data_IF_296417982615
#
_entry.id   IF_296417982615
#
_cell.length_a   1.000
_cell.length_b   1.000
_cell.length_c   1.000
_cell.angle_alpha   90.00
_cell.angle_beta   90.00
_cell.angle_gamma   90.00
#
_symmetry.space_group_name_H-M   'P 1'
#
loop_
_entity.id
_entity.type
_entity.pdbx_description
1 polymer ?
#
# COMPACT_ATOMS: atom_id res chain seq x y z
N UNK A 1 4.29 13.69 54.58
CA UNK A 1 4.09 12.60 53.46
C UNK A 1 5.77 12.75 53.91
N UNK A 2 5.84 11.21 54.34
CA UNK A 2 7.75 10.77 53.93
C UNK A 2 7.49 9.96 52.92
N UNK A 3 8.61 10.26 52.05
CA UNK A 3 8.30 9.50 50.38
C UNK A 3 8.86 7.98 51.09
N UNK A 4 8.00 7.50 50.64
CA UNK A 4 8.21 5.68 50.38
C UNK A 4 9.83 5.27 50.20
N UNK A 5 10.89 4.63 50.65
CA UNK A 5 11.91 4.27 50.17
C UNK A 5 11.11 3.22 49.20
N UNK A 6 12.14 3.64 48.22
CA UNK A 6 11.55 2.57 46.97
C UNK A 6 12.27 1.01 47.17
N UNK A 7 11.41 0.13 47.50
CA UNK A 7 12.07 -1.07 48.10
C UNK A 7 13.07 -1.65 46.93
N UNK A 8 14.25 -2.41 47.73
CA UNK A 8 15.49 -2.88 47.24
C UNK A 8 14.51 -4.13 45.59
N UNK A 9 15.04 -3.89 44.58
CA UNK A 9 15.09 -4.69 43.23
C UNK A 9 15.67 -6.17 43.58
N UNK A 10 14.30 -6.82 43.34
CA UNK A 10 14.78 -8.14 43.18
C UNK A 10 15.24 -8.57 42.55
N UNK A 11 15.60 -10.00 42.98
CA UNK A 11 16.23 -10.57 41.38
C UNK A 11 15.14 -10.92 40.61
N UNK A 12 13.90 -11.30 40.75
CA UNK A 12 12.74 -11.06 39.37
C UNK A 12 12.93 -9.97 38.50
N UNK A 13 13.10 -9.11 39.24
CA UNK A 13 13.46 -7.56 38.65
C UNK A 13 14.99 -7.33 37.60
N UNK A 14 15.82 -7.86 38.16
CA UNK A 14 17.11 -7.91 37.58
C UNK A 14 16.72 -8.48 35.92
N UNK A 15 16.20 -10.28 36.35
CA UNK A 15 15.68 -11.21 35.22
C UNK A 15 14.82 -9.92 34.40
N UNK A 16 13.89 -9.20 34.93
CA UNK A 16 13.22 -8.45 33.73
C UNK A 16 13.71 -7.46 32.90
N UNK A 17 14.31 -6.19 33.71
CA UNK A 17 15.42 -5.73 32.92
C UNK A 17 16.53 -5.85 32.04
N UNK A 18 17.11 -7.11 32.52
CA UNK A 18 17.61 -8.18 31.25
C UNK A 18 17.38 -8.18 29.94
N UNK A 19 15.70 -8.57 30.37
CA UNK A 19 14.85 -8.94 29.02
C UNK A 19 14.89 -7.35 28.15
N UNK A 20 13.98 -6.19 29.09
CA UNK A 20 13.96 -4.78 28.41
C UNK A 20 15.21 -4.70 27.57
N UNK A 21 16.39 -4.60 28.24
CA UNK A 21 17.66 -4.20 27.98
C UNK A 21 18.08 -4.91 26.32
N UNK A 22 17.48 -6.15 26.15
CA UNK A 22 17.63 -7.57 24.73
C UNK A 22 16.92 -7.04 24.03
N UNK A 23 15.09 -6.60 24.30
CA UNK A 23 14.40 -5.88 23.62
C UNK A 23 14.80 -4.54 23.03
N UNK A 24 15.17 -3.70 23.80
CA UNK A 24 15.45 -2.33 23.60
C UNK A 24 16.76 -2.30 22.18
N UNK A 25 17.86 -3.13 22.25
CA UNK A 25 18.74 -3.60 21.38
C UNK A 25 18.23 -3.98 19.97
N UNK A 26 17.39 -4.66 20.48
CA UNK A 26 16.52 -5.29 18.94
C UNK A 26 15.65 -4.70 18.21
N UNK A 27 15.18 -3.26 19.17
CA UNK A 27 14.23 -2.25 18.60
C UNK A 27 15.36 -1.05 17.98
N UNK A 28 16.34 -1.12 18.66
CA UNK A 28 17.39 0.24 18.55
C UNK A 28 17.67 -0.56 16.96
N UNK A 29 17.89 -1.68 16.40
CA UNK A 29 18.74 -2.30 15.46
C UNK A 29 17.59 -2.25 14.11
N UNK A 30 16.28 -2.49 14.52
CA UNK A 30 15.39 -2.29 13.47
C UNK A 30 15.19 -0.51 13.20
N UNK A 31 15.20 0.35 13.96
CA UNK A 31 15.39 1.96 13.31
C UNK A 31 16.47 1.57 12.52
N UNK A 32 17.80 1.30 13.00
CA UNK A 32 19.11 1.82 12.66
C UNK A 32 18.95 1.16 11.13
N UNK A 33 18.66 -0.22 10.68
CA UNK A 33 18.60 -0.90 9.68
C UNK A 33 17.69 -0.31 8.40
N UNK A 34 16.33 0.29 9.07
CA UNK A 34 15.74 1.19 8.11
C UNK A 34 16.04 2.45 8.30
N UNK A 35 16.53 3.25 9.13
CA UNK A 35 16.97 4.84 8.73
C UNK A 35 18.25 4.43 7.28
N UNK A 36 18.92 3.37 7.51
CA UNK A 36 20.31 2.91 6.69
C UNK A 36 19.75 2.87 4.99
N UNK A 37 18.45 2.52 5.16
CA UNK A 37 17.83 2.48 3.48
C UNK A 37 17.10 3.92 3.25
N UNK A 38 16.50 5.05 3.80
CA UNK A 38 16.19 6.25 3.80
C UNK A 38 17.36 7.43 3.80
N UNK A 39 16.38 8.34 3.13
CA UNK A 39 17.09 9.87 2.97
C UNK A 39 15.77 10.75 3.66
N UNK A 40 16.54 12.42 3.99
CA UNK A 40 16.23 13.10 3.85
C UNK A 40 15.93 13.16 5.43
N UNK A 41 14.12 13.74 5.78
CA UNK A 41 13.57 13.83 7.10
C UNK A 41 13.90 12.13 7.61
N UNK A 42 12.92 11.38 7.14
CA UNK A 42 12.66 10.10 7.17
C UNK A 42 13.90 9.27 7.83
N UNK A 43 15.03 9.51 7.52
CA UNK A 43 16.32 8.90 7.98
C UNK A 43 16.55 9.62 9.21
N UNK A 44 16.46 10.93 9.53
CA UNK A 44 16.54 11.73 10.51
C UNK A 44 15.52 11.46 11.85
N UNK A 45 14.38 11.07 11.48
CA UNK A 45 13.56 10.54 12.87
C UNK A 45 13.88 9.23 13.07
N UNK A 46 14.25 8.18 12.17
CA UNK A 46 14.00 6.96 12.54
C UNK A 46 15.53 6.85 13.54
N UNK A 47 16.57 7.78 12.98
CA UNK A 47 17.74 7.91 13.82
C UNK A 47 17.69 8.43 15.29
N UNK A 48 16.66 9.21 15.33
CA UNK A 48 16.67 9.60 16.61
C UNK A 48 15.75 8.51 17.62
N UNK A 49 15.12 7.86 16.70
CA UNK A 49 14.03 7.05 17.17
C UNK A 49 15.17 5.67 18.07
N UNK A 50 16.59 5.43 17.05
CA UNK A 50 17.62 4.84 17.05
C UNK A 50 18.17 5.17 18.44
N UNK A 51 18.56 6.44 18.66
CA UNK A 51 18.94 6.98 19.50
C UNK A 51 18.37 6.85 20.80
N UNK A 52 17.03 7.00 20.74
CA UNK A 52 16.31 6.80 21.89
C UNK A 52 15.98 4.95 22.53
N UNK A 53 16.13 4.19 21.79
CA UNK A 53 16.22 3.18 22.66
C UNK A 53 17.43 3.03 22.84
N UNK A 54 18.90 3.72 22.84
CA UNK A 54 20.04 3.24 23.01
C UNK A 54 20.10 4.13 24.69
N UNK A 55 19.11 5.40 24.94
CA UNK A 55 18.87 5.80 26.52
C UNK A 55 18.49 4.77 27.04
N UNK A 56 17.10 4.09 26.20
CA UNK A 56 16.31 3.24 27.07
C UNK A 56 16.95 1.84 27.40
N UNK A 57 18.40 1.71 26.73
CA UNK A 57 19.31 0.59 27.06
C UNK A 57 20.15 1.19 27.99
N UNK A 58 20.35 1.98 28.04
CA UNK A 58 21.64 2.91 29.38
C UNK A 58 20.99 2.63 30.29
N UNK A 59 19.68 3.11 30.47
CA UNK A 59 18.61 3.40 31.87
C UNK A 59 18.83 1.70 32.55
N UNK A 60 18.21 0.91 31.77
CA UNK A 60 18.45 -0.48 31.89
C UNK A 60 19.97 -1.24 32.39
N UNK A 61 21.22 -0.84 31.93
CA UNK A 61 22.36 -1.07 31.98
C UNK A 61 22.65 -0.55 33.66
N UNK A 62 22.76 0.77 33.89
CA UNK A 62 22.12 1.16 35.16
C UNK A 62 22.10 0.77 36.22
N UNK A 63 20.69 0.72 36.34
CA UNK A 63 20.06 -0.39 36.93
C UNK A 63 20.18 -2.07 37.51
N UNK A 64 21.26 -2.01 36.06
CA UNK A 64 21.90 -3.86 36.60
C UNK A 64 23.21 -3.60 36.89
N UNK A 65 23.74 -2.48 37.00
CA UNK A 65 24.95 -2.42 37.16
C UNK A 65 26.12 -2.64 35.97
N UNK A 66 25.72 -2.54 35.37
CA UNK A 66 26.39 -2.85 33.81
C UNK A 66 26.12 -3.95 33.11
N UNK A 67 27.02 -4.20 32.15
CA UNK A 67 26.49 -5.43 31.09
C UNK A 67 26.70 -7.20 32.18
N UNK A 68 25.35 -7.81 31.59
CA UNK A 68 24.82 -8.93 32.60
C UNK A 68 25.69 -9.87 31.91
N UNK A 69 26.70 -11.13 32.85
CA UNK A 69 27.56 -12.05 32.18
C UNK A 69 26.67 -13.23 31.63
N UNK A 70 25.53 -13.10 31.62
CA UNK A 70 24.29 -13.70 30.76
C UNK A 70 23.07 -13.07 30.55
N UNK A 71 23.08 -12.76 29.06
CA UNK A 71 21.56 -11.78 28.51
C UNK A 71 21.08 -13.12 28.40
N UNK A 72 19.70 -13.10 28.53
CA UNK A 72 18.11 -14.10 27.75
C UNK A 72 18.49 -13.61 26.19
N UNK A 73 17.98 -14.47 25.45
CA UNK A 73 17.87 -14.33 24.09
C UNK A 73 16.70 -13.33 23.90
N UNK A 74 16.66 -12.46 23.25
CA UNK A 74 15.55 -11.78 22.21
C UNK A 74 14.54 -13.01 21.80
N UNK A 75 13.12 -12.22 22.04
CA UNK A 75 12.13 -12.54 21.83
C UNK A 75 12.14 -13.04 20.20
N UNK A 76 11.55 -14.58 19.83
CA UNK A 76 11.35 -14.83 18.57
C UNK A 76 10.92 -13.68 17.39
N UNK A 77 9.94 -12.89 18.19
CA UNK A 77 9.20 -11.74 17.42
C UNK A 77 10.43 -10.73 17.02
N UNK A 78 10.96 -10.32 18.15
CA UNK A 78 11.49 -8.92 18.00
C UNK A 78 13.08 -9.44 17.07
N UNK A 79 13.63 -10.88 17.11
CA UNK A 79 14.55 -11.68 15.96
C UNK A 79 14.07 -11.28 14.57
N UNK A 80 13.01 -11.84 14.65
CA UNK A 80 12.58 -12.00 13.26
C UNK A 80 12.18 -10.49 12.68
N UNK A 81 11.30 -9.78 13.38
CA UNK A 81 11.35 -8.31 12.89
C UNK A 81 12.58 -8.01 12.36
N UNK A 82 13.56 -7.86 13.64
CA UNK A 82 15.33 -7.02 12.67
C UNK A 82 15.64 -7.81 11.23
N UNK A 83 15.38 -9.28 11.41
CA UNK A 83 16.14 -9.59 9.75
C UNK A 83 14.85 -8.54 8.64
N UNK A 84 13.31 -8.62 9.14
CA UNK A 84 12.05 -8.30 8.08
C UNK A 84 13.19 -6.83 7.72
N UNK A 85 13.02 -5.98 8.90
CA UNK A 85 13.82 -4.82 8.36
C UNK A 85 14.44 -4.46 7.29
N UNK A 86 15.49 -5.80 7.72
CA UNK A 86 16.80 -5.82 6.64
C UNK A 86 16.32 -5.97 5.25
N UNK A 87 15.32 -7.22 4.90
CA UNK A 87 14.70 -7.07 3.55
C UNK A 87 13.87 -6.40 2.60
N UNK A 88 12.96 -6.13 3.65
CA UNK A 88 11.60 -5.48 3.13
C UNK A 88 11.57 -3.72 3.29
N UNK A 89 12.12 -3.07 4.12
CA UNK A 89 12.49 -1.55 3.91
C UNK A 89 11.10 -0.78 4.51
N UNK A 90 10.79 -0.10 3.57
CA UNK A 90 9.60 1.08 3.51
C UNK A 90 8.51 0.00 4.01
N UNK A 91 8.06 -1.25 3.45
CA UNK A 91 6.48 -1.87 3.54
C UNK A 91 6.70 -2.79 4.93
N UNK A 92 8.17 -2.55 5.73
CA UNK A 92 8.06 -2.81 7.10
C UNK A 92 7.80 -2.05 7.93
N UNK A 93 7.87 -0.79 8.00
CA UNK A 93 7.19 0.17 8.73
C UNK A 93 5.97 0.16 8.76
N UNK A 94 4.85 -0.42 8.04
CA UNK A 94 3.66 -0.69 7.52
C UNK A 94 3.56 -2.00 9.15
N UNK A 95 4.07 -2.88 8.95
CA UNK A 95 3.90 -3.86 9.52
C UNK A 95 4.70 -3.55 10.87
N UNK A 96 5.37 -3.13 11.55
CA UNK A 96 5.68 -2.24 12.82
C UNK A 96 4.83 -1.29 13.28
N UNK A 97 4.03 -0.35 12.79
CA UNK A 97 2.54 0.46 13.01
C UNK A 97 1.49 -0.54 13.14
N UNK A 98 1.41 -2.00 13.06
CA UNK A 98 0.52 -2.81 13.58
C UNK A 98 0.57 -3.31 14.78
N UNK A 99 1.94 -3.31 14.83
CA UNK A 99 2.75 -4.32 15.88
C UNK A 99 2.52 -3.15 16.95
N UNK A 100 2.68 -1.57 17.33
CA UNK A 100 2.85 -0.97 17.65
C UNK A 100 1.43 -0.25 18.52
N UNK A 101 0.33 -1.42 18.42
CA UNK A 101 -0.92 -1.24 18.59
C UNK A 101 -1.33 -1.74 20.11
N UNK A 102 -0.56 -2.27 20.99
CA UNK A 102 -0.22 -2.80 22.11
C UNK A 102 -0.25 -1.60 23.15
N UNK A 103 -0.35 -2.09 24.43
CA UNK A 103 -0.23 -1.29 25.70
C UNK A 103 1.37 -1.55 25.71
N UNK A 104 2.25 -0.23 26.03
CA UNK A 104 3.83 -0.64 26.51
C UNK A 104 3.77 -1.68 27.74
N UNK A 105 4.51 -2.18 27.54
CA UNK A 105 5.40 -2.80 28.78
C UNK A 105 6.03 -1.82 30.29
N UNK A 106 6.27 -0.47 29.65
CA UNK A 106 6.35 0.35 30.37
C UNK A 106 5.97 1.32 31.55
N UNK A 107 4.27 1.37 31.07
CA UNK A 107 3.30 1.74 31.80
C UNK A 107 2.83 0.81 32.97
N UNK A 108 3.33 -0.30 33.44
CA UNK A 108 3.17 -0.99 34.28
C UNK A 108 4.35 -0.90 35.32
N UNK A 109 5.59 -1.18 34.37
CA UNK A 109 6.78 -1.39 34.91
C UNK A 109 7.80 0.00 36.46
N UNK A 110 7.53 -0.20 37.30
CA UNK A 110 7.94 0.55 38.26
C UNK A 110 9.03 1.77 38.30
N UNK A 111 10.39 0.59 37.56
CA UNK A 111 11.55 0.94 37.65
C UNK A 111 11.66 1.69 36.30
N UNK A 112 10.68 1.84 35.41
CA UNK A 112 10.93 2.65 33.71
C UNK A 112 10.36 4.35 34.33
N UNK A 113 11.16 5.00 33.97
CA UNK A 113 11.25 6.51 34.01
C UNK A 113 9.94 7.38 33.49
N UNK A 114 9.69 8.35 34.10
CA UNK A 114 8.46 9.07 33.25
C UNK A 114 8.58 9.36 31.84
N UNK A 115 10.44 10.10 31.47
CA UNK A 115 10.35 9.92 30.20
C UNK A 115 10.49 8.65 29.34
N UNK A 116 10.94 7.57 29.89
CA UNK A 116 10.88 6.39 28.87
C UNK A 116 9.19 5.87 28.96
N UNK A 117 8.74 6.02 29.49
CA UNK A 117 7.05 5.88 29.10
C UNK A 117 6.44 7.39 28.29
N UNK A 118 7.44 8.33 28.48
CA UNK A 118 6.36 9.26 26.97
C UNK A 118 7.10 9.41 25.80
N UNK A 119 8.42 8.87 25.90
CA UNK A 119 9.53 8.22 24.50
C UNK A 119 8.55 7.19 24.08
N UNK A 120 7.74 6.21 24.78
CA UNK A 120 7.37 4.97 24.05
C UNK A 120 6.21 5.30 23.15
N UNK A 121 5.38 6.50 24.30
CA UNK A 121 4.03 6.53 23.47
C UNK A 121 4.68 7.26 21.86
N UNK A 122 5.57 8.63 22.52
CA UNK A 122 6.01 9.10 20.86
C UNK A 122 6.06 7.92 19.79
N UNK A 123 7.30 7.15 19.94
CA UNK A 123 7.69 6.27 19.20
C UNK A 123 6.22 5.55 18.48
N UNK A 124 5.73 4.98 18.89
CA UNK A 124 4.21 4.38 18.52
C UNK A 124 3.82 5.51 17.53
N UNK A 125 3.40 6.82 18.23
CA UNK A 125 2.85 7.49 17.22
C UNK A 125 3.50 8.09 15.90
N UNK A 126 4.96 8.31 16.01
CA UNK A 126 5.93 8.48 14.72
C UNK A 126 5.97 7.40 13.79
N UNK A 127 6.39 6.09 14.55
CA UNK A 127 5.99 4.84 13.46
C UNK A 127 4.76 5.13 12.63
N UNK A 128 3.30 5.13 13.47
CA UNK A 128 2.27 5.51 12.71
C UNK A 128 2.50 6.51 11.59
N UNK A 129 2.73 7.98 11.84
CA UNK A 129 2.62 8.82 11.13
C UNK A 129 3.62 8.07 9.71
N UNK A 130 4.98 7.67 9.98
CA UNK A 130 5.76 6.82 8.68
C UNK A 130 4.82 5.99 8.21
N UNK A 131 4.61 5.46 8.75
CA UNK A 131 3.03 3.98 7.89
C UNK A 131 2.66 4.68 7.17
N UNK A 132 1.53 5.96 7.67
CA UNK A 132 0.37 6.85 7.19
C UNK A 132 0.68 7.26 5.80
N UNK A 133 2.10 8.09 5.79
CA UNK A 133 2.72 8.58 4.89
C UNK A 133 3.25 7.05 3.49
N UNK A 134 3.58 6.30 4.61
CA UNK A 134 4.24 5.35 3.45
C UNK A 134 2.88 4.95 3.02
N UNK A 135 1.91 4.48 3.34
CA UNK A 135 0.08 3.67 2.73
C UNK A 135 -0.12 4.98 1.83
N UNK A 136 0.13 6.46 1.99
CA UNK A 136 -0.29 7.19 0.67
C UNK A 136 0.86 7.17 -0.43
N UNK A 137 1.54 6.88 0.03
CA UNK A 137 2.68 6.63 -1.52
C UNK A 137 2.32 5.58 -2.26
N UNK A 138 1.77 4.28 -1.50
CA UNK A 138 1.76 3.31 -1.88
C UNK A 138 0.34 2.42 -2.76
N UNK A 139 -1.01 3.33 -2.42
CA UNK A 139 -2.38 3.32 -2.24
C UNK A 139 -2.61 2.99 -3.80
N UNK A 140 -2.02 4.00 -4.70
CA UNK A 140 -2.80 4.16 -5.78
C UNK A 140 -1.95 2.91 -7.06
N UNK A 141 -1.22 2.36 -7.10
CA UNK A 141 -0.49 1.77 -8.30
C UNK A 141 -0.55 0.47 -7.86
N UNK A 142 -0.23 0.27 -6.45
CA UNK A 142 -0.37 -1.27 -5.63
C UNK A 142 -1.80 -1.74 -5.35
N UNK A 143 -3.03 -0.78 -5.29
CA UNK A 143 -4.07 -1.32 -4.83
C UNK A 143 -4.85 -1.71 -6.28
N UNK A 144 -4.68 -1.40 -7.39
CA UNK A 144 -4.85 -1.96 -8.92
C UNK A 144 -3.86 -2.97 -9.33
N UNK A 145 -2.68 -3.23 -8.90
CA UNK A 145 -1.81 -4.11 -9.05
C UNK A 145 -2.24 -5.48 -8.77
N UNK A 146 -2.94 -5.06 -7.25
CA UNK A 146 -3.05 -6.72 -6.57
C UNK A 146 -4.57 -6.88 -6.92
N UNK A 147 -5.70 -5.82 -7.28
CA UNK A 147 -7.25 -6.56 -8.27
C UNK A 147 -6.86 -6.66 -8.93
N UNK A 148 -5.58 -6.08 -10.14
CA UNK A 148 -5.69 -6.57 -11.27
C UNK A 148 -5.33 -8.45 -10.96
N UNK A 149 -4.09 -8.30 -11.02
CA UNK A 149 -3.91 -10.00 -10.45
C UNK A 149 -4.55 -11.14 -9.65
N UNK A 150 -5.72 -10.44 -9.02
CA UNK A 150 -6.73 -11.57 -8.42
C UNK A 150 -7.64 -11.87 -8.75
N UNK A 151 -7.91 -10.74 -9.88
CA UNK A 151 -9.44 -10.42 -11.07
C UNK A 151 -8.70 -11.90 -11.91
N UNK A 152 -7.72 -12.01 -12.22
CA UNK A 152 -7.46 -12.61 -13.05
C UNK A 152 -6.68 -14.45 -12.21
N UNK A 153 -6.67 -14.67 -11.19
CA UNK A 153 -6.71 -15.67 -10.36
C UNK A 153 -8.30 -16.38 -9.93
N UNK A 154 -8.86 -15.12 -9.40
CA UNK A 154 -10.34 -15.23 -9.53
C UNK A 154 -11.09 -15.91 -10.79
N UNK A 155 -10.87 -15.06 -11.75
CA UNK A 155 -11.70 -15.50 -12.76
C UNK A 155 -11.09 -16.50 -13.74
N UNK A 156 -9.89 -16.80 -13.84
CA UNK A 156 -9.39 -17.76 -14.74
C UNK A 156 -9.61 -19.20 -13.70
N UNK A 157 -9.47 -19.41 -12.35
CA UNK A 157 -9.54 -20.37 -11.61
C UNK A 157 -11.06 -20.99 -11.70
N UNK A 158 -12.20 -19.71 -11.74
CA UNK A 158 -13.58 -20.25 -11.59
C UNK A 158 -13.77 -20.62 -13.51
N UNK A 159 -13.21 -20.12 -14.39
CA UNK A 159 -13.28 -20.90 -15.66
C UNK A 159 -12.61 -22.13 -15.75
N UNK A 160 -11.60 -22.57 -15.19
CA UNK A 160 -11.06 -23.95 -15.62
C UNK A 160 -11.56 -25.10 -14.64
N UNK A 161 -11.81 -24.78 -13.43
CA UNK A 161 -12.71 -25.39 -12.80
C UNK A 161 -14.46 -25.58 -13.11
N UNK A 162 -15.11 -25.19 -13.55
CA UNK A 162 -16.74 -25.13 -14.21
C UNK A 162 -16.39 -25.52 -15.91
N UNK A 163 -15.35 -25.48 -16.53
CA UNK A 163 -14.67 -26.15 -17.81
C UNK A 163 -14.48 -27.54 -17.31
N UNK A 164 -13.74 -27.72 -16.48
CA UNK A 164 -13.01 -29.34 -15.90
C UNK A 164 -14.06 -30.40 -15.18
N UNK A 165 -15.03 -29.22 -14.84
CA UNK A 165 -16.69 -30.11 -13.90
C UNK A 165 -17.42 -30.84 -14.92
N UNK A 166 -17.33 -30.21 -16.19
CA UNK A 166 -18.14 -30.66 -17.70
C UNK A 166 -17.76 -32.33 -18.07
N UNK A 167 -16.80 -32.80 -17.21
CA UNK A 167 -16.18 -34.26 -17.85
C UNK A 167 -15.36 -33.97 -19.00
N UNK A 168 -14.69 -32.83 -20.01
CA UNK A 168 -14.26 -32.54 -21.10
C UNK A 168 -13.00 -32.83 -21.04
N UNK A 169 -11.73 -33.49 -21.90
CA UNK A 169 -10.67 -33.69 -21.66
C UNK A 169 -9.72 -32.30 -21.30
N UNK A 170 -8.49 -33.11 -21.10
CA UNK A 170 -7.50 -31.83 -20.10
C UNK A 170 -7.60 -30.67 -20.97
N UNK A 171 -6.96 -31.28 -22.62
CA UNK A 171 -6.25 -30.25 -23.48
C UNK A 171 -7.19 -28.96 -23.66
N UNK A 172 -8.99 -29.41 -23.39
CA UNK A 172 -9.94 -28.50 -23.72
C UNK A 172 -9.92 -27.44 -22.63
N UNK A 173 -9.74 -27.75 -21.21
CA UNK A 173 -9.81 -27.16 -20.15
C UNK A 173 -8.74 -26.40 -20.11
N UNK A 174 -7.15 -26.50 -20.79
CA UNK A 174 -6.20 -25.65 -20.83
C UNK A 174 -6.12 -24.64 -22.10
N UNK A 175 -6.67 -25.09 -22.92
CA UNK A 175 -7.45 -24.16 -23.97
C UNK A 175 -8.13 -23.62 -23.21
N UNK A 176 -9.38 -23.56 -22.78
CA UNK A 176 -10.15 -22.78 -22.05
C UNK A 176 -9.68 -21.74 -21.44
N UNK A 177 -8.78 -22.21 -20.58
CA UNK A 177 -8.12 -21.60 -19.32
C UNK A 177 -7.11 -20.19 -19.90
N UNK A 178 -6.08 -20.64 -21.36
CA UNK A 178 -5.70 -19.90 -21.97
C UNK A 178 -6.14 -18.92 -22.73
N UNK A 179 -7.47 -19.20 -23.54
CA UNK A 179 -8.26 -18.07 -23.85
C UNK A 179 -8.87 -17.26 -22.78
N UNK A 180 -9.44 -17.84 -21.85
CA UNK A 180 -9.99 -16.68 -20.97
C UNK A 180 -9.02 -16.03 -20.33
N UNK A 181 -7.29 -16.51 -20.14
CA UNK A 181 -6.77 -15.40 -19.77
C UNK A 181 -6.32 -14.05 -20.68
N UNK A 182 -6.28 -14.58 -22.13
CA UNK A 182 -6.02 -13.23 -23.55
C UNK A 182 -7.25 -13.05 -23.03
N UNK A 183 -8.21 -13.11 -22.88
CA UNK A 183 -9.25 -12.45 -23.64
C UNK A 183 -9.72 -11.43 -22.25
N UNK A 184 -9.68 -11.70 -21.11
CA UNK A 184 -9.57 -11.33 -19.54
C UNK A 184 -8.80 -10.16 -19.41
N UNK A 185 -7.22 -10.50 -20.03
CA UNK A 185 -6.06 -9.70 -20.25
C UNK A 185 -6.07 -8.42 -20.82
N UNK A 186 -6.93 -8.87 -22.34
CA UNK A 186 -6.97 -8.17 -23.64
C UNK A 186 -8.47 -6.89 -22.51
N UNK A 187 -9.32 -7.16 -22.47
CA UNK A 187 -10.32 -6.38 -21.87
C UNK A 187 -9.87 -5.76 -20.91
N UNK A 188 -9.18 -6.17 -19.57
CA UNK A 188 -8.53 -5.08 -18.41
C UNK A 188 -8.12 -4.21 -19.10
N UNK A 189 -6.85 -4.46 -20.36
CA UNK A 189 -6.20 -3.79 -20.55
C UNK A 189 -6.77 -2.56 -21.48
N UNK A 190 -7.54 -3.02 -22.54
CA UNK A 190 -8.39 -1.87 -23.24
C UNK A 190 -9.68 -1.23 -22.41
N UNK A 191 -10.21 -1.78 -21.01
CA UNK A 191 -11.02 -0.52 -20.01
C UNK A 191 -9.70 -0.11 -19.25
N UNK A 192 -8.37 -0.01 -18.98
CA UNK A 192 -7.45 0.55 -18.37
C UNK A 192 -7.38 1.76 -19.31
N UNK A 193 -6.79 1.72 -20.63
CA UNK A 193 -6.69 2.56 -21.53
C UNK A 193 -7.75 3.32 -21.80
N UNK A 194 -9.01 3.20 -22.41
CA UNK A 194 -9.71 3.99 -22.18
C UNK A 194 -10.78 4.93 -21.11
N UNK A 195 -10.24 4.35 -19.59
CA UNK A 195 -10.22 5.00 -18.65
C UNK A 195 -9.64 6.14 -18.63
N UNK A 196 -8.58 5.76 -18.36
CA UNK A 196 -7.40 7.06 -18.60
C UNK A 196 -7.34 7.45 -19.67
N UNK A 197 -7.72 7.54 -20.93
CA UNK A 197 -7.99 8.36 -22.16
C UNK A 197 -9.05 9.32 -21.75
N UNK A 198 -9.83 8.62 -21.79
CA UNK A 198 -11.72 9.16 -21.32
C UNK A 198 -11.17 10.62 -19.85
N UNK A 199 -10.47 10.05 -18.89
CA UNK A 199 -10.32 11.01 -18.22
C UNK A 199 -9.32 12.28 -18.71
N UNK A 200 -8.21 12.00 -19.29
CA UNK A 200 -7.57 12.83 -19.77
C UNK A 200 -8.47 13.80 -21.02
N UNK A 201 -9.01 13.24 -21.56
CA UNK A 201 -10.00 14.04 -22.73
C UNK A 201 -10.86 14.95 -21.67
N UNK A 202 -11.46 14.41 -20.69
CA UNK A 202 -12.58 15.32 -19.66
C UNK A 202 -11.47 16.42 -19.14
N UNK A 203 -10.34 16.07 -19.12
CA UNK A 203 -9.36 17.18 -17.82
C UNK A 203 -8.80 18.37 -18.87
N UNK A 204 -8.60 17.71 -20.31
CA UNK A 204 -8.64 18.64 -21.23
C UNK A 204 -9.45 19.64 -21.61
N UNK A 205 -10.65 18.91 -22.02
CA UNK A 205 -11.69 19.77 -22.02
C UNK A 205 -12.56 20.86 -20.87
N UNK A 206 -11.74 20.55 -19.81
CA UNK A 206 -12.14 21.15 -18.68
C UNK A 206 -10.86 22.54 -18.46
N UNK A 207 -9.44 22.31 -19.15
CA UNK A 207 -8.84 23.41 -19.26
C UNK A 207 -9.17 24.45 -20.04
N UNK A 208 -8.91 25.87 -19.52
CA UNK A 208 -9.62 27.37 -20.12
C UNK A 208 -8.72 27.15 -21.69
N UNK A 209 -9.67 27.12 -22.83
CA UNK A 209 -9.18 27.59 -24.01
C UNK A 209 -8.65 28.08 -24.17
N UNK A 210 -6.77 28.32 -24.75
CA UNK A 210 -5.46 29.30 -24.48
C UNK A 210 -6.31 30.45 -25.70
N UNK A 211 -7.01 29.96 -26.63
CA UNK A 211 -7.64 30.83 -27.67
C UNK A 211 -8.44 32.28 -26.90
N UNK A 212 -9.50 31.38 -25.74
CA UNK A 212 -10.38 32.68 -25.02
C UNK A 212 -9.43 33.69 -24.51
N UNK A 213 -8.39 33.15 -23.61
CA UNK A 213 -7.18 34.12 -23.20
C UNK A 213 -6.60 35.18 -23.98
N UNK A 214 -6.49 34.76 -25.05
CA UNK A 214 -5.47 35.56 -25.98
C UNK A 214 -6.31 36.19 -26.74
N UNK A 215 -7.93 36.51 -26.70
CA UNK A 215 -8.90 37.20 -27.47
C UNK A 215 -9.44 38.07 -26.20
N UNK A 216 -8.72 38.23 -25.31
CA UNK A 216 -8.95 39.38 -23.78
C UNK A 216 -8.40 40.18 -24.02
N UNK A 217 -7.16 40.68 -25.04
CA UNK A 217 -7.15 42.14 -25.27
C UNK A 217 -8.30 42.20 -26.35
N UNK A 218 -8.95 41.75 -27.36
CA UNK A 218 -10.02 42.61 -27.67
C UNK A 218 -11.41 42.39 -26.83
N UNK A 219 -11.49 42.12 -26.09
CA UNK A 219 -12.53 41.86 -25.29
C UNK A 219 -12.62 43.68 -23.98
N UNK A 220 -13.57 43.97 -24.46
CA UNK A 220 -13.61 45.39 -23.23
C UNK A 220 -14.08 44.49 -21.32
N UNK A 221 -13.01 43.74 -21.03
CA UNK A 221 -13.55 42.85 -19.88
C UNK A 221 -12.64 43.87 -18.71
N UNK A 222 -13.10 43.96 -17.65
CA UNK A 222 -12.98 44.38 -16.38
C UNK A 222 -12.16 43.18 -15.84
N UNK A 223 -11.14 44.07 -14.65
CA UNK A 223 -10.79 42.24 -13.59
C UNK A 223 -11.30 42.10 -13.10
N UNK A 224 -12.50 42.79 -12.40
CA UNK A 224 -13.27 42.08 -11.94
C UNK A 224 -14.16 40.66 -12.65
N UNK A 225 -14.31 40.87 -13.48
CA UNK A 225 -15.23 39.89 -14.26
C UNK A 225 -14.24 38.87 -14.65
N UNK A 226 -13.30 39.25 -15.28
CA UNK A 226 -12.04 38.27 -15.41
C UNK A 226 -11.80 37.51 -14.09
N UNK A 227 -11.80 38.25 -13.05
CA UNK A 227 -11.54 37.10 -11.56
C UNK A 227 -12.74 36.25 -11.44
N UNK A 228 -14.07 36.77 -11.76
CA UNK A 228 -15.32 35.94 -11.47
C UNK A 228 -15.35 34.52 -12.43
N UNK A 229 -14.35 34.71 -13.60
CA UNK A 229 -14.52 33.18 -14.68
C UNK A 229 -13.32 32.68 -13.65
N UNK A 230 -12.38 33.26 -13.05
CA UNK A 230 -11.31 32.40 -11.97
C UNK A 230 -11.90 31.58 -10.94
N UNK A 231 -13.00 32.19 -10.23
CA UNK A 231 -13.47 32.12 -9.03
C UNK A 231 -14.82 30.76 -9.36
N UNK A 232 -15.34 30.72 -10.76
CA UNK A 232 -16.46 29.89 -11.24
C UNK A 232 -15.35 28.71 -11.45
N UNK A 233 -14.47 28.54 -12.23
CA UNK A 233 -13.68 27.90 -11.93
C UNK A 233 -13.23 26.69 -11.12
N UNK A 234 -13.12 27.54 -9.41
CA UNK A 234 -12.52 26.82 -8.45
C UNK A 234 -11.63 27.60 -7.92
N UNK A 235 -10.55 28.64 -8.33
CA UNK A 235 -9.35 29.63 -7.74
C UNK A 235 -9.92 30.64 -6.98
N UNK A 236 -9.27 30.76 -5.64
CA UNK A 236 -9.38 31.51 -4.42
C UNK A 236 -9.40 32.47 -5.41
N UNK A 237 -10.12 33.24 -4.33
CA UNK A 237 -10.62 34.94 -4.94
C UNK A 237 -9.52 35.72 -4.82
N UNK A 238 -8.78 35.63 -3.75
CA UNK A 238 -7.20 36.64 -3.67
C UNK A 238 -6.12 36.36 -5.11
N UNK A 239 -6.21 34.70 -5.54
CA UNK A 239 -5.26 34.39 -6.76
C UNK A 239 -5.98 34.83 -7.60
N UNK A 240 -7.54 34.58 -7.92
CA UNK A 240 -8.15 34.75 -9.37
C UNK A 240 -8.18 36.34 -9.49
N UNK A 241 -8.30 37.59 -8.53
CA UNK A 241 -7.53 38.75 -8.80
C UNK A 241 -6.45 38.99 -8.98
N UNK A 242 -5.28 38.62 -8.26
CA UNK A 242 -3.94 38.85 -9.04
C UNK A 242 -3.54 37.66 -10.35
N UNK A 243 -4.41 37.20 -10.70
CA UNK A 243 -4.20 36.37 -11.88
C UNK A 243 -4.68 37.15 -13.16
N UNK A 244 -6.18 37.41 -12.88
CA UNK A 244 -6.97 38.67 -14.05
C UNK A 244 -5.55 40.09 -14.14
N UNK A 245 -5.32 41.00 -12.90
CA UNK A 245 -4.72 42.09 -13.12
C UNK A 245 -3.38 41.71 -13.97
N UNK A 246 -2.51 40.59 -13.95
CA UNK A 246 -1.04 40.12 -14.55
C UNK A 246 -1.89 40.01 -16.03
N UNK A 247 -2.72 39.37 -16.75
CA UNK A 247 -3.27 39.34 -18.13
C UNK A 247 -3.62 40.71 -18.58
N UNK A 248 -4.45 41.13 -17.61
CA UNK A 248 -5.01 42.83 -18.25
C UNK A 248 -3.54 43.49 -18.16
N UNK A 249 -2.57 43.94 -17.33
CA UNK A 249 -1.26 44.46 -17.66
C UNK A 249 -0.79 43.92 -19.07
N UNK A 250 -0.69 42.90 -18.61
CA UNK A 250 0.31 42.26 -19.80
C UNK A 250 -0.12 42.30 -21.88
N UNK A 251 -1.75 42.38 -21.78
CA UNK A 251 -2.45 42.45 -22.75
C UNK A 251 -1.89 44.35 -22.94
N UNK A 252 -2.31 45.14 -21.83
CA UNK A 252 -2.13 46.56 -22.26
C UNK A 252 -0.76 46.55 -22.80
N UNK A 253 0.27 45.78 -21.97
CA UNK A 253 1.56 46.47 -22.40
C UNK A 253 2.23 45.45 -23.87
N UNK A 254 1.16 44.96 -24.55
CA UNK A 254 1.24 44.25 -26.15
C UNK A 254 2.20 42.83 -25.93
N UNK A 255 2.31 42.46 -24.72
CA UNK A 255 3.46 41.40 -24.13
C UNK A 255 2.28 39.63 -24.47
N UNK A 256 2.28 39.64 -26.03
CA UNK A 256 1.09 38.55 -26.10
C UNK A 256 1.64 37.22 -26.10
N UNK A 257 2.91 36.63 -25.20
CA UNK A 257 3.41 35.53 -25.25
C UNK A 257 4.33 34.59 -23.83
N UNK A 258 3.85 35.55 -22.53
CA UNK A 258 4.69 35.49 -21.53
C UNK A 258 3.82 35.66 -20.59
N UNK A 259 2.44 35.96 -20.46
CA UNK A 259 1.57 36.18 -18.94
C UNK A 259 0.33 34.98 -18.70
N UNK A 260 0.71 33.85 -19.69
CA UNK A 260 -0.30 32.86 -19.42
C UNK A 260 0.61 31.36 -19.22
N UNK A 261 1.28 31.64 -18.24
CA UNK A 261 1.74 30.34 -17.37
C UNK A 261 0.43 29.08 -17.79
N UNK A 262 1.00 27.74 -17.82
CA UNK A 262 -0.79 26.49 -18.16
C UNK A 262 -1.23 26.65 -17.08
N UNK A 263 -2.47 26.27 -17.08
CA UNK A 263 -3.10 26.55 -15.36
C UNK A 263 -3.07 25.16 -14.78
N UNK A 264 -2.19 24.99 -14.04
CA UNK A 264 -1.88 23.89 -13.19
C UNK A 264 -3.13 24.36 -11.99
N UNK A 265 -4.02 24.04 -12.37
CA UNK A 265 -5.40 23.50 -11.51
C UNK A 265 -4.70 22.73 -10.62
N UNK A 266 -4.99 23.03 -9.40
CA UNK A 266 -4.08 22.09 -8.64
C UNK A 266 -4.87 20.99 -7.92
N UNK A 267 -5.99 20.70 -9.05
CA UNK A 267 -6.92 19.38 -9.50
C UNK A 267 -6.15 18.30 -8.99
N UNK A 268 -5.67 18.08 -8.06
CA UNK A 268 -5.22 16.31 -7.70
C UNK A 268 -3.93 15.96 -7.82
N UNK A 269 -3.06 16.36 -7.18
CA UNK A 269 -1.56 15.57 -6.71
C UNK A 269 -1.69 13.98 -6.48
N UNK A 270 -2.41 13.16 -6.77
CA UNK A 270 -2.66 12.49 -6.65
C UNK A 270 -3.28 11.40 -7.73
N UNK A 271 -2.83 12.06 -9.20
CA UNK A 271 -2.97 11.30 -10.55
C UNK A 271 -1.33 11.35 -11.29
N UNK A 272 -0.91 11.52 -10.79
CA UNK A 272 0.76 11.99 -11.25
C UNK A 272 1.18 10.60 -10.87
N UNK A 273 0.71 9.68 -10.62
CA UNK A 273 1.70 8.23 -11.09
C UNK A 273 0.32 7.60 -12.60
N UNK A 274 -0.42 8.06 -12.70
CA UNK A 274 -1.07 7.30 -13.75
C UNK A 274 0.11 7.66 -15.15
N UNK A 275 0.73 6.90 -15.57
CA UNK A 275 1.59 7.30 -16.79
C UNK A 275 0.63 6.86 -18.56
N UNK A 276 1.19 7.06 -19.12
CA UNK A 276 0.75 7.00 -20.37
C UNK A 276 -0.45 5.78 -20.56
N UNK A 277 -1.74 6.64 -21.46
CA UNK A 277 -2.97 5.81 -21.42
C UNK A 277 -2.59 3.76 -21.93
N UNK A 278 -1.19 4.09 -22.88
CA UNK A 278 -0.84 3.16 -23.03
C UNK A 278 0.04 2.20 -21.93
N UNK A 279 0.67 2.84 -20.88
CA UNK A 279 1.46 2.33 -19.67
C UNK A 279 0.44 1.74 -18.60
N UNK A 280 -0.61 2.60 -18.62
CA UNK A 280 -1.76 1.97 -17.72
C UNK A 280 -2.26 0.40 -18.45
N UNK A 281 -2.67 0.51 -19.37
CA UNK A 281 -3.17 -0.72 -20.25
C UNK A 281 -2.18 -2.01 -20.25
N UNK A 282 -0.92 -2.00 -20.10
CA UNK A 282 -0.03 -2.87 -20.49
C UNK A 282 0.08 -3.28 -19.33
N UNK A 283 -0.23 -2.21 -18.10
CA UNK A 283 0.31 -3.08 -16.46
C UNK A 283 -0.82 -3.82 -16.23
N UNK A 284 -2.35 -3.40 -16.77
CA UNK A 284 -3.51 -3.95 -16.06
C UNK A 284 -3.69 -5.39 -16.92
N UNK A 285 -2.97 -5.07 -18.23
CA UNK A 285 -3.37 -6.76 -19.32
C UNK A 285 -1.74 -7.41 -18.17
N UNK A 286 -0.65 -7.14 -18.08
CA UNK A 286 0.32 -8.01 -17.33
C UNK A 286 0.06 -8.43 -16.18
N UNK A 287 -0.42 -7.59 -15.49
CA UNK A 287 -0.93 -8.09 -14.12
C UNK A 287 -2.34 -8.78 -13.88
N UNK A 288 -3.24 -8.65 -14.28
CA UNK A 288 -4.27 -9.43 -14.96
C UNK A 288 -3.45 -10.67 -15.45
N UNK A 289 -2.41 -11.10 -16.33
CA UNK A 289 -2.07 -11.99 -17.15
C UNK A 289 -1.43 -12.95 -15.80
N UNK A 290 -0.55 -12.15 -14.74
CA UNK A 290 0.25 -12.58 -13.76
C UNK A 290 -0.31 -13.63 -12.91
N UNK A 291 -1.55 -13.05 -12.63
CA UNK A 291 -3.00 -13.76 -11.96
C UNK A 291 -3.28 -15.40 -12.52
N UNK A 292 -4.03 -15.04 -13.59
CA UNK A 292 -4.74 -15.73 -14.79
C UNK A 292 -3.62 -17.01 -15.05
N UNK A 293 -2.66 -16.81 -15.30
CA UNK A 293 -1.33 -18.24 -15.83
C UNK A 293 -1.54 -19.36 -14.68
N UNK A 294 -1.97 -18.64 -13.05
CA UNK A 294 -1.60 -19.71 -11.94
C UNK A 294 -2.38 -20.80 -11.79
N UNK A 295 -3.95 -20.38 -12.18
CA UNK A 295 -4.90 -21.72 -12.08
C UNK A 295 -4.27 -22.38 -13.68
N UNK A 296 -3.80 -22.42 -14.90
CA UNK A 296 -3.42 -22.87 -15.79
C UNK A 296 -2.37 -24.09 -15.22
N UNK A 297 -1.27 -23.86 -14.76
CA UNK A 297 -0.48 -24.42 -14.59
C UNK A 297 -0.33 -26.03 -14.29
N UNK A 298 -0.92 -26.38 -13.84
CA UNK A 298 -0.89 -27.97 -13.72
C UNK A 298 -1.37 -28.28 -15.01
N UNK A 299 -2.08 -28.08 -15.67
CA UNK A 299 -2.36 -28.93 -17.11
C UNK A 299 -1.28 -28.00 -18.05
N UNK A 300 -0.74 -27.31 -18.14
CA UNK A 300 0.64 -26.87 -18.87
C UNK A 300 1.45 -28.21 -18.50
N UNK A 301 1.66 -28.24 -17.27
CA UNK A 301 3.01 -29.39 -16.71
C UNK A 301 2.25 -30.97 -17.23
N UNK A 302 1.28 -30.84 -17.55
CA UNK A 302 0.60 -32.33 -18.08
C UNK A 302 -0.22 -33.10 -17.07
N UNK A 303 -0.45 -32.56 -15.80
CA UNK A 303 -1.29 -32.66 -14.90
C UNK A 303 -3.00 -32.72 -15.43
N UNK A 304 -3.79 -34.24 -14.89
CA UNK A 304 -4.81 -34.21 -15.46
C UNK A 304 -5.82 -34.50 -13.74
N UNK A 305 -6.90 -34.21 -14.66
CA UNK A 305 -8.42 -34.96 -13.24
C UNK A 305 -7.84 -34.30 -12.22
N UNK A 306 -8.72 -35.00 -11.14
CA UNK A 306 -8.68 -34.44 -10.12
C UNK A 306 -7.30 -34.02 -9.22
N UNK A 307 -6.20 -34.29 -9.71
CA UNK A 307 -4.96 -34.00 -9.17
C UNK A 307 -4.48 -32.76 -9.86
N UNK A 308 -4.77 -32.51 -11.01
CA UNK A 308 -4.55 -30.62 -11.42
C UNK A 308 -5.52 -29.87 -10.85
N UNK A 309 -6.56 -30.43 -10.58
CA UNK A 309 -7.84 -29.31 -9.82
C UNK A 309 -6.82 -28.96 -8.49
N UNK A 310 -6.46 -30.25 -7.44
CA UNK A 310 -6.15 -29.60 -5.77
C UNK A 310 -4.58 -28.95 -6.24
N UNK A 311 -4.14 -29.05 -7.94
CA UNK A 311 -2.53 -28.18 -7.46
C UNK A 311 -3.19 -26.85 -7.78
N UNK A 312 -3.81 -26.84 -9.19
CA UNK A 312 -4.32 -24.93 -9.31
C UNK A 312 -5.22 -24.92 -7.87
N UNK A 313 -5.85 -25.01 -6.70
CA UNK A 313 -6.83 -24.81 -5.88
C UNK A 313 -5.81 -24.23 -4.92
N UNK A 314 -4.87 -25.13 -4.78
CA UNK A 314 -3.42 -25.14 -3.57
C UNK A 314 -3.07 -23.42 -3.98
N UNK A 315 -2.19 -24.07 -5.24
CA UNK A 315 -1.77 -22.43 -6.15
C UNK A 315 -2.55 -21.30 -5.16
N UNK A 316 -3.75 -21.15 -6.28
CA UNK A 316 -4.32 -20.13 -6.50
C UNK A 316 -4.71 -19.57 -4.95
N UNK A 317 -4.93 -20.66 -3.72
CA UNK A 317 -5.02 -20.35 -2.82
C UNK A 317 -4.21 -19.74 -2.02
N UNK A 318 -3.08 -20.11 -1.86
CA UNK A 318 -1.27 -19.39 -1.51
C UNK A 318 -1.74 -17.74 -1.73
N UNK A 319 -1.79 -17.62 -3.21
CA UNK A 319 -1.91 -16.65 -3.89
C UNK A 319 -2.87 -15.51 -3.45
N UNK A 320 -4.08 -15.95 -3.16
CA UNK A 320 -5.42 -14.99 -2.26
C UNK A 320 -5.13 -15.16 -1.09
N UNK A 321 -4.27 -16.18 -0.61
CA UNK A 321 -4.34 -15.73 1.32
C UNK A 321 -2.95 -14.65 0.79
N UNK A 322 -2.23 -15.23 0.24
CA UNK A 322 -0.69 -14.09 0.08
C UNK A 322 -1.35 -12.17 0.09
N UNK A 323 -1.85 -12.35 -1.14
CA UNK A 323 -2.34 -10.63 -1.44
C UNK A 323 -3.52 -10.30 -0.81
N UNK A 324 -4.35 -11.41 0.13
CA UNK A 324 -5.42 -10.96 1.16
C UNK A 324 -4.42 -10.23 2.38
N UNK A 325 -3.74 -10.98 2.46
CA UNK A 325 -2.59 -10.49 3.86
C UNK A 325 -1.84 -9.45 3.65
N UNK A 326 -1.38 -9.56 2.22
CA UNK A 326 -0.83 -8.25 1.87
C UNK A 326 -0.94 -6.64 1.99
N UNK A 327 -2.97 -6.84 1.27
CA UNK A 327 -4.03 -6.16 1.48
C UNK A 327 -4.20 -5.46 3.04
N UNK A 328 -3.79 -6.72 4.38
CA UNK A 328 -3.73 -6.74 5.02
C UNK A 328 -3.23 -5.79 5.63
N UNK A 329 -1.92 -5.85 5.81
CA UNK A 329 -0.80 -5.47 6.58
C UNK A 329 -0.59 -3.99 5.60
N UNK A 330 -1.27 -3.39 4.54
CA UNK A 330 -0.95 -2.03 3.47
C UNK A 330 -2.09 -1.16 4.37
N UNK A 331 -3.21 -1.96 4.47
CA UNK A 331 -5.15 -0.91 4.96
C UNK A 331 -4.92 -0.83 6.08
N UNK A 332 -3.61 -1.54 7.10
CA UNK A 332 -3.34 -1.42 8.46
C UNK A 332 -4.44 -2.68 9.29
N UNK A 333 -5.22 -2.81 8.97
CA UNK A 333 -6.34 -3.53 9.43
C UNK A 333 -5.63 -5.22 9.31
N UNK A 334 -6.66 -6.05 10.37
CA UNK A 334 -6.27 -7.86 10.40
C UNK A 334 -5.99 -8.46 9.47
N UNK A 335 -4.70 -8.94 8.91
CA UNK A 335 -4.08 -9.39 7.85
C UNK A 335 -4.52 -10.98 7.95
N UNK A 336 -5.03 -11.82 8.16
CA UNK A 336 -5.74 -12.76 8.48
C UNK A 336 -7.09 -12.86 8.10
N UNK A 337 -7.64 -12.12 8.52
CA UNK A 337 -9.01 -11.65 7.95
C UNK A 337 -9.18 -11.83 6.69
N UNK A 338 -8.25 -10.52 6.21
CA UNK A 338 -8.63 -10.32 4.78
C UNK A 338 -7.84 -10.78 4.10
N UNK A 339 -7.08 -12.01 4.61
CA UNK A 339 -6.47 -13.43 3.50
C UNK A 339 -7.54 -13.95 3.22
N UNK A 340 -8.44 -14.61 4.49
CA UNK A 340 -9.72 -15.00 4.95
C UNK A 340 -10.93 -14.99 3.62
N UNK A 341 -11.29 -13.46 3.78
CA UNK A 341 -12.04 -12.97 3.12
C UNK A 341 -11.65 -13.02 1.66
N UNK A 342 -10.70 -12.96 0.82
CA UNK A 342 -10.14 -13.19 -0.31
C UNK A 342 -10.54 -14.42 -0.46
N UNK A 343 -9.92 -15.73 0.18
CA UNK A 343 -9.67 -17.02 -0.45
C UNK A 343 -11.29 -17.44 -0.32
N UNK A 344 -12.40 -16.67 0.92
CA UNK A 344 -13.46 -17.07 0.37
C UNK A 344 -14.33 -16.90 -0.52
N UNK A 345 -14.14 -15.71 -1.34
CA UNK A 345 -14.47 -14.98 -2.18
C UNK A 345 -13.97 -15.61 -3.84
N UNK A 346 -12.97 -15.72 -3.81
CA UNK A 346 -12.27 -16.39 -4.59
C UNK A 346 -12.63 -18.03 -4.93
N UNK A 347 -12.52 -18.82 -3.94
CA UNK A 347 -13.31 -20.46 -3.48
C UNK A 347 -14.97 -20.43 -3.67
N UNK A 348 -15.55 -19.44 -3.55
CA UNK A 348 -17.35 -19.00 -3.96
C UNK A 348 -17.21 -18.94 -4.92
N UNK A 349 -16.56 -17.98 -5.93
CA UNK A 349 -16.81 -18.12 -7.26
C UNK A 349 -16.52 -19.27 -8.06
N UNK A 350 -15.56 -19.67 -7.51
CA UNK A 350 -14.64 -20.94 -7.93
C UNK A 350 -16.11 -22.34 -7.74
N UNK A 351 -16.36 -22.50 -6.94
CA UNK A 351 -17.73 -23.09 -6.61
C UNK A 351 -18.30 -23.30 -7.29
N UNK A 352 -19.15 -21.92 -7.33
CA UNK A 352 -20.41 -21.73 -8.09
C UNK A 352 -20.09 -21.99 -9.40
N UNK A 353 -19.04 -21.83 -10.28
CA UNK A 353 -19.04 -22.30 -11.58
C UNK A 353 -18.46 -23.54 -12.12
N UNK A 354 -17.71 -23.97 -10.74
CA UNK A 354 -17.86 -25.69 -10.78
C UNK A 354 -19.03 -26.04 -10.66
N UNK A 355 -20.02 -25.78 -10.13
CA UNK A 355 -21.68 -26.71 -9.82
C UNK A 355 -22.67 -25.91 -11.16
N UNK A 356 -21.82 -24.98 -11.77
CA UNK A 356 -22.70 -24.81 -13.22
C UNK A 356 -22.21 -25.56 -13.80
N UNK A 357 -21.39 -26.10 -14.11
CA UNK A 357 -20.02 -27.16 -14.95
C UNK A 357 -21.06 -28.40 -14.72
N UNK A 358 -21.19 -28.76 -13.33
CA UNK A 358 -21.50 -30.52 -13.15
C UNK A 358 -22.98 -30.81 -13.28
N UNK A 359 -23.70 -29.19 -13.19
CA UNK A 359 -25.35 -29.00 -13.90
C UNK A 359 -25.26 -29.31 -15.36
N UNK A 360 -24.45 -29.09 -16.34
CA UNK A 360 -24.18 -28.96 -17.50
C UNK A 360 -23.71 -30.01 -18.06
N UNK A 361 -22.98 -30.57 -16.72
CA UNK A 361 -21.88 -31.90 -16.70
C UNK A 361 -22.80 -33.11 -16.66
N UNK A 362 -24.16 -33.58 -16.75
CA UNK A 362 -24.69 -34.74 -17.48
C UNK A 362 -25.46 -34.48 -18.20
N UNK A 363 -25.92 -34.98 -20.01
CA UNK A 363 -26.40 -35.05 -20.66
C UNK A 363 -26.06 -34.89 -22.32
N UNK A 364 -24.69 -35.18 -22.41
CA UNK A 364 -24.25 -35.05 -23.37
C UNK A 364 -23.56 -36.77 -23.95
N UNK A 365 -24.57 -37.54 -24.41
CA UNK A 365 -25.02 -39.13 -24.48
C UNK A 365 -25.37 -39.96 -23.21
#
# INVERSE_FOLDING_TARGET
>A
MTARAAAEPTAADRRRWARYLVEERAEGLVYQKLAGRKSGEEKEILQSLADAERRHEQHWLDLLGGEPARLPKAGIRSRSLGWMAGRFGSIFVLVLAQTAEGRSPYDAEQYATPAMRADEKIHEEVVRGLAARGRRRLSGSFRAAVFGANDGLVSNLALVLGIGATGVGPGFVLFSGIAGLLAGALSMGAGEFVSVRSQRELLASTEANEDAALSAGDLDIDENELALVYRARGVDEAEALARSRRIITAAQEGVRRAATGPIRAHAGADHDIVGTDWSAAISSFLLFSSGAIIPVLPWIFGLQGIAAVIVALVLVGTALLGTGAMVGILSGGPPLGRALRQLAIGFGAAAITHALGLAFGVGAV
#
